data_IF_019977695717
#
_entry.id   IF_019977695717
#
_cell.length_a   1.000
_cell.length_b   1.000
_cell.length_c   1.000
_cell.angle_alpha   90.00
_cell.angle_beta   90.00
_cell.angle_gamma   90.00
#
_symmetry.space_group_name_H-M   'P 1'
#
loop_
_entity.id
_entity.type
_entity.pdbx_description
1 polymer ?
#
# COMPACT_ATOMS: atom_id res chain seq x y z
N UNK A 1 -14.18 9.18 25.83
CA UNK A 1 -13.29 9.02 25.49
C UNK A 1 -12.26 7.93 24.37
N UNK A 2 -11.87 8.75 23.74
CA UNK A 2 -11.78 8.23 22.21
C UNK A 2 -11.49 6.74 21.71
N UNK A 3 -12.39 6.13 20.37
CA UNK A 3 -11.87 4.35 20.69
C UNK A 3 -10.42 4.36 20.21
N UNK A 4 -9.51 4.91 19.55
CA UNK A 4 -7.67 5.17 19.57
C UNK A 4 -7.52 5.03 21.17
N UNK A 5 -7.76 5.61 22.18
CA UNK A 5 -7.70 5.86 23.16
C UNK A 5 -7.31 4.72 24.09
N UNK A 6 -8.59 3.44 23.91
CA UNK A 6 -8.62 2.39 24.32
C UNK A 6 -8.19 1.37 24.11
N UNK A 7 -7.69 1.47 22.18
CA UNK A 7 -6.67 0.68 21.38
C UNK A 7 -5.36 0.61 22.12
N UNK A 8 -5.07 2.17 22.08
CA UNK A 8 -3.63 2.14 22.80
C UNK A 8 -3.60 1.70 24.26
N UNK A 9 -4.20 2.08 25.38
CA UNK A 9 -4.72 1.73 26.42
C UNK A 9 -4.26 -0.03 26.87
N UNK A 10 -4.99 -1.16 25.89
CA UNK A 10 -4.87 -2.57 25.49
C UNK A 10 -3.52 -2.71 24.96
N UNK A 11 -2.93 -1.95 23.95
CA UNK A 11 -1.58 -2.54 23.67
C UNK A 11 -0.78 -2.02 24.32
N UNK A 12 -0.53 -1.21 25.41
CA UNK A 12 0.25 -0.65 26.50
C UNK A 12 0.09 -1.72 27.93
N UNK A 13 -1.27 -2.27 28.18
CA UNK A 13 -0.99 -3.69 28.84
C UNK A 13 -0.21 -4.84 28.54
N UNK A 14 -0.77 -5.13 27.02
CA UNK A 14 0.31 -6.33 26.46
C UNK A 14 0.99 -6.19 26.43
N UNK A 15 1.87 -4.79 26.24
CA UNK A 15 3.41 -4.45 26.22
C UNK A 15 4.02 -4.62 27.63
N UNK A 16 3.40 -4.02 28.99
CA UNK A 16 3.40 -4.70 30.15
C UNK A 16 3.90 -5.91 30.29
N UNK A 17 2.77 -6.96 29.78
CA UNK A 17 2.87 -8.45 30.04
C UNK A 17 4.17 -9.01 29.36
N UNK A 18 4.39 -8.90 28.01
CA UNK A 18 5.67 -8.80 27.47
C UNK A 18 6.88 -8.77 28.00
N UNK A 19 7.10 -8.30 28.92
CA UNK A 19 8.58 -7.56 29.70
C UNK A 19 8.73 -9.06 30.67
N UNK A 20 7.89 -9.21 30.77
CA UNK A 20 7.67 -10.76 32.26
C UNK A 20 8.52 -11.72 31.73
N UNK A 21 8.78 -12.25 30.23
CA UNK A 21 8.63 -13.23 29.43
C UNK A 21 10.36 -12.98 28.75
N UNK A 22 11.32 -12.23 29.05
CA UNK A 22 12.32 -11.95 28.34
C UNK A 22 12.59 -11.76 27.28
N UNK A 23 11.19 -10.82 26.68
CA UNK A 23 11.63 -10.93 25.08
C UNK A 23 12.02 -9.70 24.90
N UNK A 24 12.85 -9.20 23.81
CA UNK A 24 13.57 -8.22 23.35
C UNK A 24 12.51 -6.95 23.11
N UNK A 25 12.53 -5.78 23.16
CA UNK A 25 12.02 -4.64 23.26
C UNK A 25 12.81 -3.80 22.23
N UNK A 26 12.62 -3.55 20.69
CA UNK A 26 13.65 -2.69 19.99
C UNK A 26 12.93 -1.84 20.28
N UNK A 27 13.33 -0.44 20.22
CA UNK A 27 12.66 0.96 20.29
C UNK A 27 13.63 1.75 18.88
N UNK A 28 13.07 2.83 18.31
CA UNK A 28 13.43 3.68 17.57
C UNK A 28 13.17 4.99 17.93
N UNK A 29 14.26 6.12 17.93
CA UNK A 29 14.00 7.44 18.02
C UNK A 29 14.45 8.36 17.18
N UNK A 30 14.08 9.24 16.18
CA UNK A 30 14.66 10.05 15.52
C UNK A 30 13.96 11.66 15.10
N UNK A 31 14.44 12.88 14.66
CA UNK A 31 13.77 13.73 14.22
C UNK A 31 14.44 13.77 12.39
N UNK A 32 13.75 13.96 11.63
CA UNK A 32 13.79 14.57 10.12
C UNK A 32 13.57 15.97 10.04
N UNK A 33 14.09 16.99 9.49
CA UNK A 33 13.85 17.92 8.43
C UNK A 33 13.32 17.88 6.85
N UNK A 34 12.05 18.00 6.46
CA UNK A 34 12.04 18.43 4.99
C UNK A 34 11.78 19.87 4.83
N UNK A 35 12.36 20.09 3.65
CA UNK A 35 12.80 21.06 2.76
C UNK A 35 12.44 21.53 1.71
N UNK A 36 11.99 22.17 0.85
CA UNK A 36 11.63 22.56 -0.39
C UNK A 36 11.41 24.18 -0.95
N UNK A 37 11.89 24.15 -2.22
CA UNK A 37 11.97 24.78 -2.66
C UNK A 37 10.67 25.61 -3.37
N UNK A 38 9.53 24.87 -3.12
CA UNK A 38 7.69 25.14 -3.57
C UNK A 38 7.33 25.24 -2.32
N UNK A 39 6.28 25.43 -2.08
CA UNK A 39 5.26 25.27 -1.14
C UNK A 39 4.91 23.65 -0.49
N UNK A 40 4.77 22.89 -1.66
CA UNK A 40 4.87 21.32 -1.55
C UNK A 40 5.90 20.93 -1.70
N UNK A 41 6.28 19.83 -0.69
CA UNK A 41 7.42 18.73 -1.07
C UNK A 41 7.21 18.16 -2.33
N UNK A 42 8.69 17.69 -3.05
CA UNK A 42 8.70 16.88 -4.36
C UNK A 42 8.13 15.24 -3.56
N UNK A 43 7.48 14.82 -4.99
CA UNK A 43 6.60 13.19 -4.66
C UNK A 43 7.51 12.46 -4.02
N UNK A 44 8.49 12.13 -4.15
CA UNK A 44 9.36 11.14 -3.73
C UNK A 44 9.82 11.19 -2.24
N UNK A 45 9.34 12.49 -1.30
CA UNK A 45 9.81 12.78 -0.05
C UNK A 45 8.54 12.74 0.50
N UNK A 46 7.28 12.51 -0.09
CA UNK A 46 6.00 12.56 0.92
C UNK A 46 5.84 11.52 0.41
N UNK A 47 5.49 10.30 -0.84
CA UNK A 47 5.02 9.35 -0.89
C UNK A 47 6.22 8.24 -0.33
N UNK A 48 4.78 6.78 -0.20
CA UNK A 48 5.77 5.61 0.95
C UNK A 48 6.35 6.32 2.21
N UNK A 49 5.75 7.02 2.48
CA UNK A 49 5.98 7.61 4.16
C UNK A 49 5.15 7.40 5.25
N UNK A 50 3.97 6.13 4.71
CA UNK A 50 2.98 5.83 5.65
C UNK A 50 1.92 6.99 6.34
N UNK A 51 1.66 8.16 5.56
CA UNK A 51 1.15 8.84 5.57
C UNK A 51 1.47 9.61 7.02
N UNK A 52 3.05 10.08 7.49
CA UNK A 52 3.58 10.64 8.44
C UNK A 52 3.80 11.90 7.90
N UNK A 53 4.43 11.77 6.68
CA UNK A 53 4.94 13.45 6.26
C UNK A 53 4.14 14.23 5.49
N UNK A 54 3.78 15.43 6.68
CA UNK A 54 3.51 16.47 5.96
C UNK A 54 3.50 17.04 4.25
N UNK A 55 3.06 17.48 3.08
CA UNK A 55 3.02 17.76 2.24
C UNK A 55 4.14 19.20 1.83
N UNK A 56 4.10 19.78 3.23
CA UNK A 56 5.03 21.25 3.28
C UNK A 56 5.84 20.77 4.12
N UNK A 57 6.62 21.65 4.24
CA UNK A 57 8.12 22.54 4.91
C UNK A 57 7.92 21.80 6.14
N UNK A 58 8.72 20.92 6.96
CA UNK A 58 8.03 20.25 7.92
C UNK A 58 9.45 19.94 9.05
N UNK A 59 9.39 19.65 10.34
CA UNK A 59 10.30 19.05 11.21
C UNK A 59 9.46 17.89 11.99
N UNK A 60 9.98 16.66 11.25
CA UNK A 60 9.12 14.97 11.96
C UNK A 60 9.56 14.50 12.59
N UNK A 61 9.35 14.67 14.28
CA UNK A 61 9.99 13.68 15.28
C UNK A 61 9.05 12.01 15.02
N UNK A 62 10.08 10.88 14.90
CA UNK A 62 9.53 9.42 14.88
C UNK A 62 9.95 9.17 16.50
N UNK A 63 8.96 8.54 17.22
CA UNK A 63 9.13 7.40 18.56
C UNK A 63 8.01 6.38 17.76
N UNK A 64 9.23 4.79 18.04
CA UNK A 64 8.57 3.44 18.03
C UNK A 64 9.30 2.25 18.51
N UNK A 65 8.84 1.16 19.25
CA UNK A 65 8.69 0.18 19.57
C UNK A 65 8.51 -0.36 19.64
N UNK A 66 8.70 -2.29 19.49
CA UNK A 66 8.33 -2.70 19.15
C UNK A 66 8.82 -4.62 19.48
N UNK A 67 8.48 -5.15 19.47
CA UNK A 67 8.78 -6.63 19.54
C UNK A 67 8.82 -7.37 18.55
N UNK A 68 9.37 -8.46 18.32
CA UNK A 68 9.88 -9.63 17.42
C UNK A 68 9.48 -10.19 17.41
N UNK A 69 8.69 -11.57 16.76
CA UNK A 69 8.30 -12.80 17.16
C UNK A 69 10.09 -13.57 16.98
N UNK A 70 9.79 -14.59 18.36
CA UNK A 70 10.98 -15.48 18.96
C UNK A 70 11.22 -16.64 18.36
N UNK A 71 10.17 -17.46 18.16
CA UNK A 71 10.03 -18.69 17.44
C UNK A 71 9.36 -19.09 16.65
N UNK A 72 9.79 -18.28 15.50
CA UNK A 72 9.34 -18.06 14.19
C UNK A 72 9.54 -20.32 13.54
N UNK A 73 8.31 -20.22 13.32
CA UNK A 73 8.41 -21.49 12.81
C UNK A 73 7.96 -22.74 13.72
N UNK A 74 8.22 -22.51 14.52
CA UNK A 74 7.79 -23.47 15.71
C UNK A 74 6.47 -23.99 15.68
N UNK A 75 6.39 -25.31 16.83
CA UNK A 75 4.70 -25.67 17.04
C UNK A 75 4.59 -24.79 18.61
N UNK A 76 5.25 -23.90 19.00
CA UNK A 76 4.88 -22.68 19.94
C UNK A 76 4.05 -21.54 19.41
N UNK A 77 3.23 -21.26 20.62
CA UNK A 77 2.11 -20.02 20.87
C UNK A 77 3.25 -18.48 20.48
N UNK A 78 3.54 -17.78 19.84
CA UNK A 78 4.51 -17.08 20.13
C UNK A 78 3.75 -15.85 19.74
N UNK A 79 4.07 -14.60 19.84
CA UNK A 79 3.22 -12.82 19.27
C UNK A 79 4.79 -12.21 19.46
N UNK A 80 4.21 -10.91 18.97
CA UNK A 80 4.28 -9.70 18.68
C UNK A 80 3.65 -8.53 18.85
N UNK A 81 4.47 -7.61 19.06
CA UNK A 81 3.40 -6.72 19.71
C UNK A 81 4.67 -5.12 19.00
N UNK A 82 3.57 -3.95 18.20
CA UNK A 82 4.42 -2.86 18.42
C UNK A 82 3.56 -1.57 18.39
N UNK A 83 4.21 -0.32 18.22
CA UNK A 83 3.43 0.56 18.10
C UNK A 83 4.39 2.44 17.64
N UNK A 84 4.06 2.89 17.29
CA UNK A 84 5.05 4.11 16.40
C UNK A 84 3.95 5.16 16.87
N UNK A 85 4.67 6.35 16.96
CA UNK A 85 4.13 7.71 16.88
C UNK A 85 5.46 8.72 16.21
N UNK A 86 4.69 9.73 15.71
CA UNK A 86 5.38 10.76 14.67
C UNK A 86 4.76 12.28 15.17
N UNK A 87 5.28 13.18 15.73
CA UNK A 87 4.99 14.55 15.60
C UNK A 87 5.25 15.16 14.23
N UNK A 88 4.65 16.36 14.16
CA UNK A 88 5.48 17.09 12.79
C UNK A 88 4.83 18.71 13.49
N UNK A 89 5.67 19.66 13.07
CA UNK A 89 5.88 21.25 12.63
C UNK A 89 5.90 21.14 11.74
N UNK A 90 4.38 22.25 11.17
CA UNK A 90 4.45 22.56 10.01
C UNK A 90 3.65 24.01 10.13
N UNK A 91 2.94 24.12 8.99
CA UNK A 91 1.83 25.54 9.10
C UNK A 91 1.27 25.16 10.23
N UNK A 92 0.68 23.91 11.06
CA UNK A 92 0.03 23.12 11.71
C UNK A 92 0.84 22.11 12.63
N UNK A 93 0.88 22.23 13.95
CA UNK A 93 1.71 20.65 14.18
C UNK A 93 0.21 19.69 14.84
N UNK A 94 0.86 18.75 14.30
CA UNK A 94 0.28 17.29 14.66
C UNK A 94 0.67 16.27 15.25
N UNK A 95 0.23 15.44 16.13
CA UNK A 95 0.83 14.50 16.56
C UNK A 95 -0.19 13.17 16.36
N UNK A 96 0.18 11.79 16.01
CA UNK A 96 -0.21 10.73 15.16
C UNK A 96 0.25 9.80 15.42
N UNK A 97 -0.60 8.60 15.93
CA UNK A 97 -0.47 7.12 16.36
C UNK A 97 -0.46 6.63 14.64
N UNK A 98 0.90 6.67 14.24
CA UNK A 98 1.12 5.81 13.01
C UNK A 98 1.10 4.37 12.75
N UNK A 99 0.99 3.68 13.75
CA UNK A 99 0.90 2.14 13.50
C UNK A 99 0.59 1.79 14.97
N UNK A 100 -0.28 0.91 15.83
CA UNK A 100 -0.50 -0.03 16.73
C UNK A 100 -1.24 -1.03 16.62
N UNK A 101 -0.25 -2.54 16.81
CA UNK A 101 -0.13 -3.34 16.49
C UNK A 101 -0.52 -4.42 17.91
N UNK A 102 -0.71 -5.72 17.58
CA UNK A 102 -0.56 -6.98 18.13
C UNK A 102 -0.55 -8.38 17.14
N UNK A 103 0.39 -9.02 17.19
CA UNK A 103 0.40 -10.05 16.38
C UNK A 103 0.47 -11.55 17.18
N UNK A 104 -0.77 -13.00 17.00
CA UNK A 104 -0.38 -14.10 17.55
C UNK A 104 -0.01 -14.98 16.38
N UNK A 105 1.10 -15.65 16.43
CA UNK A 105 1.52 -16.84 15.50
C UNK A 105 1.18 -18.71 16.51
N UNK A 106 0.52 -19.22 15.57
CA UNK A 106 0.69 -20.62 16.01
C UNK A 106 0.72 -21.73 15.03
N UNK A 107 1.99 -22.66 15.01
CA UNK A 107 2.38 -23.19 13.66
C UNK A 107 2.59 -22.34 12.20
N UNK A 108 1.44 -22.58 11.58
CA UNK A 108 1.04 -21.93 10.39
C UNK A 108 0.16 -20.87 10.21
N UNK A 109 -0.29 -20.68 11.47
CA UNK A 109 -1.27 -19.44 11.69
C UNK A 109 -1.29 -18.24 12.01
N UNK A 110 -1.95 -17.06 11.34
CA UNK A 110 -1.21 -16.10 11.85
C UNK A 110 -2.27 -15.06 12.16
N UNK A 111 -2.60 -13.97 13.47
CA UNK A 111 -3.71 -13.54 13.63
C UNK A 111 -3.18 -12.01 13.82
N UNK A 112 -3.56 -11.08 13.46
CA UNK A 112 -3.40 -9.95 13.58
C UNK A 112 -4.23 -9.04 14.01
N UNK A 113 -3.80 -7.69 15.03
CA UNK A 113 -5.03 -7.23 15.25
C UNK A 113 -4.24 -5.71 15.66
N UNK A 114 -4.94 -4.92 14.91
CA UNK A 114 -4.80 -3.23 14.99
C UNK A 114 -4.14 -2.75 13.32
N UNK A 115 -3.25 -1.51 13.65
CA UNK A 115 -2.82 -0.65 12.38
C UNK A 115 -1.07 -1.59 12.30
N UNK A 116 -0.57 -2.15 11.32
CA UNK A 116 0.27 -2.19 10.98
C UNK A 116 1.09 -1.47 9.70
N UNK A 117 2.12 -1.35 9.97
CA UNK A 117 2.86 -1.04 8.13
C UNK A 117 2.75 -1.73 7.54
N UNK A 118 2.84 -1.89 5.77
CA UNK A 118 2.72 -3.29 4.94
C UNK A 118 4.54 -3.64 5.21
N UNK A 119 4.92 -4.87 5.82
CA UNK A 119 6.13 -5.44 4.99
C UNK A 119 7.20 -4.97 4.24
N UNK A 120 8.32 -4.18 4.16
CA UNK A 120 8.65 -3.68 3.16
C UNK A 120 9.45 -4.73 2.15
N UNK A 121 9.10 -4.62 0.72
CA UNK A 121 9.45 -5.36 -0.35
C UNK A 121 10.66 -4.88 -1.54
N UNK A 122 11.12 -5.84 -1.74
CA UNK A 122 12.05 -5.38 -3.23
C UNK A 122 13.03 -3.82 -2.51
N UNK A 123 13.82 -3.88 -0.93
CA UNK A 123 14.15 -2.91 -1.17
C UNK A 123 13.62 -1.67 -1.07
N UNK A 124 12.87 -1.16 -0.89
CA UNK A 124 12.07 0.10 -0.98
C UNK A 124 12.31 0.75 -2.41
N UNK A 125 12.43 -0.31 -3.34
CA UNK A 125 12.81 0.69 -4.92
C UNK A 125 11.19 0.55 -5.56
N UNK A 126 9.89 -0.25 -5.46
CA UNK A 126 9.11 -0.22 -5.99
C UNK A 126 7.85 0.85 -5.50
N UNK A 127 7.45 1.63 -6.40
CA UNK A 127 6.48 2.09 -6.25
C UNK A 127 5.44 2.28 -5.39
N UNK A 128 4.86 1.05 -5.61
CA UNK A 128 4.02 0.20 -4.49
C UNK A 128 4.07 -0.64 -3.74
N UNK A 129 5.65 -0.77 -3.03
CA UNK A 129 5.86 -1.73 -2.57
C UNK A 129 5.42 -3.37 -2.78
N UNK A 130 5.36 -3.39 -4.36
CA UNK A 130 5.14 -4.84 -5.12
C UNK A 130 3.28 -4.80 -4.68
N UNK A 131 2.23 -3.71 -4.46
CA UNK A 131 1.34 -4.09 -4.48
C UNK A 131 0.13 -2.89 -4.84
N UNK A 132 -0.33 -3.28 -5.84
CA UNK A 132 -1.37 -1.83 -6.25
C UNK A 132 -2.24 -1.11 -5.49
N UNK A 133 -2.45 -1.79 -4.80
CA UNK A 133 -3.87 -2.00 -3.78
C UNK A 133 -3.72 -1.16 -2.01
N UNK A 134 -2.48 -2.06 -1.62
CA UNK A 134 -2.28 -1.45 -0.54
C UNK A 134 -0.69 -1.24 -0.28
N UNK A 135 0.15 -0.46 -0.31
CA UNK A 135 1.59 0.36 -0.20
C UNK A 135 1.61 0.63 0.92
N UNK A 136 3.09 1.45 1.32
CA UNK A 136 3.43 2.21 2.52
C UNK A 136 2.97 3.50 2.40
N UNK A 137 1.97 3.80 1.32
CA UNK A 137 1.77 5.30 0.88
C UNK A 137 0.87 6.14 1.72
N UNK A 138 -0.27 5.30 2.37
CA UNK A 138 -1.26 5.74 3.58
C UNK A 138 -0.81 5.42 4.73
N UNK A 139 -1.16 6.10 5.75
CA UNK A 139 -1.68 6.14 7.18
C UNK A 139 -2.41 4.18 7.24
N UNK A 140 -1.80 3.03 8.07
CA UNK A 140 -2.38 1.74 7.53
C UNK A 140 -3.79 1.78 8.43
N UNK A 141 -4.80 0.90 7.82
CA UNK A 141 -6.19 0.75 7.92
C UNK A 141 -6.05 -0.07 9.35
N UNK A 142 -6.67 0.68 10.67
CA UNK A 142 -6.87 -0.73 11.63
C UNK A 142 -7.73 -1.58 11.29
N UNK A 143 -7.23 -3.28 11.31
CA UNK A 143 -8.03 -4.20 10.71
C UNK A 143 -7.26 -5.68 11.67
N UNK A 144 -8.23 -6.58 12.01
CA UNK A 144 -7.58 -7.67 12.35
C UNK A 144 -8.19 -9.03 11.06
N UNK A 145 -7.00 -9.61 11.04
CA UNK A 145 -6.98 -10.76 10.38
C UNK A 145 -6.32 -11.78 10.74
N UNK A 146 -6.58 -12.42 9.63
CA UNK A 146 -6.16 -13.88 10.06
C UNK A 146 -5.47 -15.06 8.81
N UNK A 147 -4.52 -15.40 8.59
CA UNK A 147 -4.09 -15.66 7.33
C UNK A 147 -2.77 -17.01 8.20
N UNK A 148 -2.03 -17.48 7.27
CA UNK A 148 -1.05 -17.71 7.05
C UNK A 148 0.65 -17.21 7.36
N UNK A 149 1.58 -17.87 8.16
CA UNK A 149 2.76 -17.37 8.86
C UNK A 149 3.72 -17.97 7.05
N UNK A 150 3.68 -16.70 6.41
CA UNK A 150 4.46 -17.52 4.97
C UNK A 150 3.63 -18.49 4.19
N UNK A 151 4.21 -18.94 3.64
CA UNK A 151 3.96 -19.87 2.63
C UNK A 151 3.72 -21.51 3.73
N UNK A 152 2.79 -21.97 3.64
CA UNK A 152 2.55 -23.32 4.04
C UNK A 152 2.78 -23.90 2.52
N UNK A 153 4.11 -25.02 3.13
CA UNK A 153 4.07 -26.35 2.35
C UNK A 153 3.25 -27.31 1.89
N UNK A 154 2.50 -27.89 1.21
CA UNK A 154 1.68 -29.11 0.87
C UNK A 154 2.63 -29.95 1.44
N UNK A 155 1.78 -31.17 2.68
CA UNK A 155 2.74 -32.14 2.73
C UNK A 155 2.81 -33.30 1.84
N UNK A 156 1.97 -33.38 0.96
CA UNK A 156 1.73 -34.69 -0.34
C UNK A 156 2.73 -34.14 -1.40
N UNK A 157 2.94 -32.69 -1.68
CA UNK A 157 3.75 -32.50 -2.67
C UNK A 157 5.27 -32.32 -2.44
N UNK A 158 5.64 -32.41 -2.12
CA UNK A 158 7.51 -32.87 -1.95
C UNK A 158 8.00 -31.13 -1.75
N UNK A 159 7.38 -30.71 -1.18
CA UNK A 159 8.09 -28.91 -1.41
C UNK A 159 8.03 -27.88 -2.57
N UNK A 160 7.48 -29.11 -3.61
CA UNK A 160 7.13 -28.01 -4.95
C UNK A 160 6.22 -27.38 -5.11
N UNK A 161 5.09 -27.60 -4.16
CA UNK A 161 3.79 -26.81 -3.84
C UNK A 161 3.93 -25.79 -2.48
N UNK A 162 3.44 -24.72 -2.51
CA UNK A 162 3.02 -24.10 -1.38
C UNK A 162 1.99 -22.80 -1.29
N UNK A 163 1.13 -22.57 -0.60
CA UNK A 163 0.08 -21.44 0.03
C UNK A 163 0.47 -20.63 0.68
N UNK A 164 -0.06 -19.37 0.50
CA UNK A 164 -0.60 -18.37 1.37
C UNK A 164 -1.76 -17.85 0.68
N UNK A 165 -2.50 -17.20 2.52
CA UNK A 165 -3.35 -16.79 2.38
C UNK A 165 -3.93 -15.55 3.47
N UNK A 166 -4.70 -14.49 3.24
CA UNK A 166 -4.97 -13.59 4.31
C UNK A 166 -6.99 -13.71 4.14
N UNK A 167 -7.08 -13.51 5.14
CA UNK A 167 -8.76 -12.53 5.66
C UNK A 167 -8.47 -11.66 6.36
N UNK A 168 -9.51 -10.63 6.23
CA UNK A 168 -9.10 -9.23 6.94
C UNK A 168 -10.31 -8.30 6.68
N UNK A 169 -10.56 -7.88 8.15
CA UNK A 169 -11.76 -7.18 8.20
C UNK A 169 -11.31 -5.73 9.09
N UNK A 170 -11.40 -4.71 8.31
CA UNK A 170 -10.67 -3.25 9.33
C UNK A 170 -11.58 -1.84 8.86
N UNK A 171 -11.59 -0.73 9.93
CA UNK A 171 -12.40 0.10 9.79
C UNK A 171 -11.30 1.25 9.70
N UNK A 172 -12.09 2.43 8.46
CA UNK A 172 -11.22 3.49 7.87
C UNK A 172 -11.79 4.59 9.61
N UNK A 173 -10.60 5.17 9.66
CA UNK A 173 -11.00 6.26 10.65
C UNK A 173 -10.58 7.77 10.51
N UNK A 174 -10.60 8.21 9.43
CA UNK A 174 -10.62 9.48 8.65
C UNK A 174 -11.87 9.62 8.67
N UNK A 175 -11.83 11.59 8.29
CA UNK A 175 -12.83 12.31 7.92
C UNK A 175 -12.89 12.03 6.59
N UNK A 176 -14.48 11.11 6.39
CA UNK A 176 -14.56 10.80 4.77
C UNK A 176 -16.34 11.18 4.95
N UNK A 177 -16.04 10.88 3.61
CA UNK A 177 -17.79 11.09 2.61
C UNK A 177 -18.87 9.81 3.28
N UNK A 178 -18.46 8.87 3.14
CA UNK A 178 -19.08 7.23 4.49
C UNK A 178 -17.93 7.45 5.62
N UNK A 179 -18.93 8.04 6.59
CA UNK A 179 -18.30 7.83 7.88
C UNK A 179 -18.60 6.10 8.23
N UNK A 180 -17.30 5.75 9.27
CA UNK A 180 -17.17 4.30 9.43
C UNK A 180 -17.23 3.36 8.39
N UNK A 181 -16.76 3.70 7.64
CA UNK A 181 -16.52 2.57 5.89
C UNK A 181 -15.36 1.48 6.62
N UNK A 182 -16.39 0.23 6.40
CA UNK A 182 -15.80 -0.61 6.69
C UNK A 182 -14.85 -1.45 5.14
N UNK A 183 -13.69 -2.14 5.99
CA UNK A 183 -12.50 -2.70 4.66
C UNK A 183 -12.43 -4.05 4.76
N UNK A 184 -12.89 -4.47 3.75
CA UNK A 184 -12.68 -6.24 3.18
C UNK A 184 -11.65 -6.69 2.31
N UNK A 185 -10.48 -7.27 2.88
CA UNK A 185 -9.24 -7.66 2.51
C UNK A 185 -9.49 -9.47 2.54
N UNK A 186 -9.52 -10.11 1.36
CA UNK A 186 -8.64 -11.45 1.36
C UNK A 186 -7.58 -11.19 -0.13
N UNK A 187 -6.95 -12.29 0.37
CA UNK A 187 -6.34 -12.83 -1.02
C UNK A 187 -5.51 -14.18 -0.71
N UNK A 188 -5.31 -14.67 -1.66
CA UNK A 188 -4.81 -16.70 -1.79
C UNK A 188 -2.94 -16.37 -3.17
N UNK A 189 -2.47 -17.19 -2.94
CA UNK A 189 -1.12 -17.31 -3.43
C UNK A 189 -1.04 -18.87 -3.33
N UNK A 190 -0.49 -19.59 -4.47
CA UNK A 190 0.29 -20.32 -5.28
C UNK A 190 1.41 -20.43 -5.65
N UNK A 191 2.28 -20.68 -4.81
CA UNK A 191 3.90 -21.07 -5.49
C UNK A 191 4.60 -21.89 -5.75
N UNK A 192 4.82 -22.56 -6.95
CA UNK A 192 5.02 -23.79 -7.40
C UNK A 192 6.85 -23.85 -7.51
N UNK A 193 7.88 -24.72 -7.42
CA UNK A 193 9.06 -24.53 -7.51
C UNK A 193 10.03 -25.28 -6.53
N UNK A 194 9.69 -24.63 -5.32
CA UNK A 194 9.70 -24.85 -3.66
C UNK A 194 11.79 -24.50 -3.89
N UNK A 195 11.84 -25.58 -3.43
CA UNK A 195 13.91 -25.24 -3.82
C UNK A 195 14.71 -25.09 -5.05
N UNK A 196 13.86 -25.27 -5.90
CA UNK A 196 14.60 -25.32 -7.62
C UNK A 196 14.84 -23.90 -7.89
N UNK A 197 15.53 -24.17 -8.68
CA UNK A 197 15.96 -22.47 -9.52
C UNK A 197 15.08 -21.38 -10.11
N UNK A 198 14.12 -22.30 -10.78
CA UNK A 198 12.87 -21.68 -11.24
C UNK A 198 11.80 -21.63 -10.18
N UNK A 199 11.29 -20.89 -10.26
CA UNK A 199 9.32 -20.79 -9.46
C UNK A 199 8.59 -19.73 -9.87
N UNK A 200 7.41 -20.26 -9.61
CA UNK A 200 5.95 -19.74 -10.42
C UNK A 200 5.55 -19.61 -9.05
N UNK A 201 4.78 -18.16 -9.34
CA UNK A 201 3.35 -17.65 -8.41
C UNK A 201 2.05 -17.08 -8.74
N UNK A 202 1.26 -17.47 -8.28
CA UNK A 202 0.04 -16.85 -8.90
C UNK A 202 -0.33 -16.50 -7.58
N UNK A 203 -1.07 -15.43 -7.44
CA UNK A 203 -2.08 -14.68 -6.51
C UNK A 203 -3.43 -14.35 -7.08
N UNK A 204 -4.08 -14.00 -6.29
CA UNK A 204 -5.49 -13.26 -6.01
C UNK A 204 -5.65 -12.71 -5.00
N UNK A 205 -6.27 -11.01 -5.19
CA UNK A 205 -6.40 -10.28 -4.50
C UNK A 205 -7.71 -9.31 -4.63
N UNK A 206 -8.25 -9.35 -3.61
CA UNK A 206 -9.93 -8.35 -3.60
C UNK A 206 -9.90 -7.80 -2.40
N UNK A 207 -9.69 -6.61 -2.75
CA UNK A 207 -10.39 -5.37 -1.25
C UNK A 207 -12.21 -5.01 -1.40
N UNK A 208 -12.39 -4.57 -0.68
CA UNK A 208 -14.11 -3.75 -1.23
C UNK A 208 -13.70 -3.08 0.35
N UNK A 209 -14.64 -1.64 0.08
CA UNK A 209 -15.35 -1.17 0.92
C UNK A 209 -16.46 -1.57 1.02
N UNK A 210 -17.06 -1.34 2.41
CA UNK A 210 -18.37 -1.59 2.60
C UNK A 210 -18.95 -1.09 3.47
N UNK A 211 -20.75 -1.05 4.14
CA UNK A 211 -21.37 -0.49 5.76
C UNK A 211 -20.78 1.29 5.63
N UNK A 212 -20.89 1.58 6.62
CA UNK A 212 -21.19 3.13 6.90
C UNK A 212 -22.05 3.52 6.84
N UNK A 213 -21.73 5.22 6.79
CA UNK A 213 -22.89 6.33 6.56
C UNK A 213 -22.77 7.35 6.10
N UNK A 214 -23.44 7.29 4.83
CA UNK A 214 -22.80 8.51 4.19
C UNK A 214 -23.42 10.25 4.24
N UNK A 215 -22.96 11.06 4.28
CA UNK A 215 -23.71 12.16 4.20
C UNK A 215 -24.93 12.83 3.07
N UNK A 216 -24.73 11.67 2.45
CA UNK A 216 -25.54 12.23 1.24
C UNK A 216 -27.27 11.84 1.69
N UNK A 217 -28.16 12.63 1.78
CA UNK A 217 -29.45 11.97 2.45
C UNK A 217 -29.61 10.43 1.48
N UNK A 218 -29.67 10.81 0.02
CA UNK A 218 -30.51 9.56 -0.33
C UNK A 218 -29.38 8.44 -0.48
N UNK A 219 -28.48 8.12 -0.01
CA UNK A 219 -27.94 6.89 -0.05
C UNK A 219 -27.54 6.46 1.56
N UNK A 220 -27.58 7.41 2.41
CA UNK A 220 -27.81 7.29 3.95
C UNK A 220 -27.28 5.90 4.92
N UNK A 221 -27.39 5.25 5.76
CA UNK A 221 -26.82 4.36 5.90
C UNK A 221 -26.87 3.32 5.33
N UNK A 222 -25.74 2.35 5.13
CA UNK A 222 -25.20 1.57 4.57
C UNK A 222 -25.62 0.28 4.73
N UNK A 223 -26.01 -0.95 4.59
CA UNK A 223 -26.21 -2.53 4.59
C UNK A 223 -24.99 -3.06 5.65
N UNK A 224 -25.21 -3.44 6.91
CA UNK A 224 -23.67 -4.33 7.53
C UNK A 224 -24.53 -5.58 8.02
N UNK A 225 -25.26 -5.77 7.48
CA UNK A 225 -25.99 -7.22 8.41
C UNK A 225 -25.60 -7.99 7.83
N UNK A 226 -25.39 -9.71 8.15
CA UNK A 226 -24.57 -11.22 7.99
C UNK A 226 -25.10 -11.19 6.49
N UNK A 227 -26.13 -10.70 6.40
CA UNK A 227 -26.49 -11.34 4.89
C UNK A 227 -26.12 -10.85 3.39
N UNK A 228 -25.75 -9.20 3.58
CA UNK A 228 -25.55 -8.09 2.53
C UNK A 228 -23.53 -8.49 2.88
N UNK A 229 -23.54 -8.41 4.08
CA UNK A 229 -21.77 -9.08 4.11
C UNK A 229 -21.26 -10.46 3.40
N UNK A 230 -21.63 -11.36 3.39
CA UNK A 230 -22.14 -11.97 2.37
C UNK A 230 -22.11 -12.36 0.79
N UNK A 231 -22.94 -11.56 1.11
CA UNK A 231 -23.28 -10.92 -0.37
C UNK A 231 -21.65 -9.88 -0.98
N UNK A 232 -21.22 -9.47 0.16
CA UNK A 232 -20.76 -8.16 -0.44
C UNK A 232 -19.34 -8.88 -0.70
N UNK A 233 -18.84 -9.97 0.49
CA UNK A 233 -17.80 -10.79 -0.02
C UNK A 233 -18.03 -11.77 -1.23
N UNK A 234 -18.20 -12.06 -1.86
CA UNK A 234 -18.90 -12.76 -2.82
C UNK A 234 -19.07 -11.86 -4.18
N UNK A 235 -19.04 -10.84 -3.90
CA UNK A 235 -19.14 -9.77 -5.17
C UNK A 235 -20.69 -9.56 -5.74
N UNK A 236 -21.86 -10.05 -5.33
CA UNK A 236 -23.48 -9.54 -5.26
C UNK A 236 -23.98 -8.18 -4.96
N UNK A 237 -25.18 -7.57 -5.66
CA UNK A 237 -25.69 -6.62 -4.87
C UNK A 237 -26.34 -6.91 -3.82
N UNK A 238 -27.04 -5.61 -2.95
CA UNK A 238 -27.77 -6.17 -1.87
C UNK A 238 -28.60 -6.75 -1.88
N UNK A 239 -29.37 -7.26 -1.25
CA UNK A 239 -31.07 -7.90 -0.99
C UNK A 239 -31.99 -6.75 -0.56
N UNK A 240 -32.78 -6.50 -1.42
CA UNK A 240 -33.45 -5.98 -1.87
C UNK A 240 -33.21 -4.22 -1.97
N UNK A 241 -34.40 -3.43 -2.27
CA UNK A 241 -34.14 -2.02 -3.58
C UNK A 241 -33.53 -0.87 -2.28
N UNK A 242 -33.55 -1.20 -1.24
CA UNK A 242 -32.70 -0.11 -0.37
C UNK A 242 -31.79 0.62 -0.05
N UNK A 243 -30.78 0.34 -1.24
CA UNK A 243 -30.00 1.55 -1.52
C UNK A 243 -29.71 1.55 -3.14
N UNK A 244 -29.74 2.59 -3.53
CA UNK A 244 -29.46 3.30 -5.08
C UNK A 244 -28.53 2.55 -5.52
N UNK A 245 -28.76 1.75 -7.01
CA UNK A 245 -27.55 1.21 -7.09
C UNK A 245 -26.74 0.42 -6.89
N UNK A 246 -26.72 -0.30 -5.82
CA UNK A 246 -26.57 -1.42 -4.73
C UNK A 246 -27.04 -2.48 -5.12
N UNK A 247 -28.29 -2.75 -5.27
CA UNK A 247 -28.54 -3.90 -5.37
C UNK A 247 -28.70 -4.54 -6.93
N UNK A 248 -28.39 -3.72 -8.10
CA UNK A 248 -27.87 -3.89 -9.85
C UNK A 248 -26.64 -3.81 -9.44
N UNK A 249 -25.77 -3.69 -8.59
CA UNK A 249 -24.01 -4.10 -9.21
C UNK A 249 -23.62 -4.68 -7.83
N UNK A 250 -22.73 -4.86 -7.47
CA UNK A 250 -21.61 -5.58 -6.21
C UNK A 250 -21.73 -4.90 -5.61
N UNK A 251 -22.35 -5.03 -4.08
CA UNK A 251 -23.00 -4.44 -2.96
C UNK A 251 -21.20 -3.84 -2.30
N UNK A 252 -21.25 -2.63 -2.33
CA UNK A 252 -19.70 -1.97 -1.91
C UNK A 252 -18.86 -1.24 -3.27
N UNK A 253 -17.55 -0.96 -2.89
CA UNK A 253 -16.64 -0.46 -3.30
C UNK A 253 -15.51 -1.56 -3.49
N UNK A 254 -15.62 -2.15 -5.03
CA UNK A 254 -14.64 -3.55 -5.33
C UNK A 254 -13.42 -3.25 -5.98
N UNK A 255 -12.11 -3.20 -5.10
CA UNK A 255 -10.89 -3.92 -6.27
C UNK A 255 -10.44 -5.05 -6.07
N UNK A 256 -9.37 -5.28 -6.94
CA UNK A 256 -8.64 -6.71 -7.09
C UNK A 256 -7.81 -7.13 -8.22
N UNK A 257 -6.91 -7.83 -8.10
CA UNK A 257 -5.79 -8.10 -9.10
C UNK A 257 -5.24 -9.48 -9.11
N UNK A 258 -5.26 -10.16 -10.44
CA UNK A 258 -4.24 -10.87 -10.36
C UNK A 258 -2.83 -10.87 -10.11
N UNK A 259 -1.80 -11.58 -9.50
CA UNK A 259 -0.43 -11.41 -9.29
C UNK A 259 0.27 -12.50 -10.25
N UNK A 260 1.04 -12.34 -10.81
CA UNK A 260 1.76 -13.46 -11.24
C UNK A 260 3.16 -13.33 -11.55
N UNK A 261 4.26 -13.72 -10.69
CA UNK A 261 5.49 -13.62 -10.35
C UNK A 261 6.60 -15.08 -10.82
N UNK A 262 7.73 -14.71 -11.56
CA UNK A 262 8.16 -15.86 -12.02
C UNK A 262 9.67 -15.75 -11.29
N UNK A 263 9.81 -16.13 -10.47
CA UNK A 263 11.75 -16.42 -9.40
C UNK A 263 12.53 -17.03 -10.20
N UNK A 264 13.72 -16.81 -10.90
CA UNK A 264 14.83 -17.42 -11.29
C UNK A 264 15.68 -17.15 -10.28
N UNK A 265 16.20 -17.88 -9.39
CA UNK A 265 17.60 -18.46 -8.60
C UNK A 265 18.80 -18.64 -9.21
N UNK A 266 19.94 -17.09 -9.69
CA UNK A 266 21.02 -17.40 -10.11
C UNK A 266 21.79 -17.64 -9.31
N UNK A 267 23.32 -18.04 -9.39
CA UNK A 267 24.25 -17.90 -8.90
C UNK A 267 25.11 -16.48 -8.48
N UNK A 268 25.17 -15.80 -9.24
CA UNK A 268 25.28 -13.68 -8.92
C UNK A 268 24.31 -12.77 -8.96
N UNK A 269 22.97 -13.56 -9.76
CA UNK A 269 21.64 -12.59 -9.46
C UNK A 269 20.48 -13.43 -9.41
N UNK A 270 19.90 -13.25 -8.31
CA UNK A 270 18.44 -13.38 -8.31
C UNK A 270 17.47 -12.52 -9.37
N UNK A 271 16.53 -12.86 -9.76
CA UNK A 271 15.68 -12.41 -10.96
C UNK A 271 14.41 -12.41 -10.39
N UNK A 272 13.39 -11.25 -11.04
CA UNK A 272 11.90 -11.70 -10.35
C UNK A 272 10.97 -10.84 -11.39
N UNK A 273 10.25 -11.45 -12.41
CA UNK A 273 9.64 -10.88 -13.27
C UNK A 273 8.27 -11.11 -12.42
N UNK A 274 7.60 -9.92 -12.84
CA UNK A 274 5.81 -9.77 -12.26
C UNK A 274 5.01 -9.04 -13.15
N UNK A 275 3.70 -9.45 -13.02
CA UNK A 275 2.71 -8.74 -13.01
C UNK A 275 1.31 -8.76 -12.41
N UNK A 276 0.99 -7.58 -11.78
CA UNK A 276 0.02 -7.37 -11.46
C UNK A 276 -1.13 -6.79 -12.28
N UNK A 277 -2.47 -7.42 -12.54
CA UNK A 277 -3.89 -6.73 -12.71
C UNK A 277 -4.74 -5.66 -12.26
N UNK A 278 -5.42 -5.28 -12.54
CA UNK A 278 -5.99 -4.08 -11.58
C UNK A 278 -8.02 -4.05 -12.25
N UNK A 279 -8.62 -4.74 -11.65
CA UNK A 279 -10.18 -4.12 -11.23
C UNK A 279 -10.97 -3.53 -10.60
N UNK A 280 -11.90 -3.02 -10.97
CA UNK A 280 -12.70 -2.62 -10.12
C UNK A 280 -14.06 -3.26 -10.13
N UNK A 281 -14.49 -3.88 -11.54
CA UNK A 281 -15.70 -5.09 -11.23
C UNK A 281 -15.53 -5.49 -12.19
N UNK A 282 -16.33 -6.89 -12.78
CA UNK A 282 -16.23 -7.97 -13.44
C UNK A 282 -15.95 -7.54 -14.54
N UNK A 283 -15.55 -6.64 -15.58
CA UNK A 283 -15.46 -6.10 -16.67
C UNK A 283 -13.63 -6.19 -16.43
N UNK A 284 -13.35 -6.11 -15.71
CA UNK A 284 -11.88 -5.85 -15.37
C UNK A 284 -11.01 -6.86 -15.00
N UNK A 285 -11.92 -8.32 -14.99
CA UNK A 285 -11.28 -9.41 -14.15
C UNK A 285 -10.17 -10.39 -14.85
N UNK A 286 -10.88 -10.04 -16.26
CA UNK A 286 -10.02 -10.68 -17.17
C UNK A 286 -8.36 -10.73 -17.22
N UNK A 287 -7.48 -11.56 -17.17
CA UNK A 287 -5.96 -11.07 -16.84
C UNK A 287 -5.19 -11.06 -18.50
N UNK A 288 -5.63 -11.01 -18.94
CA UNK A 288 -5.41 -10.19 -20.75
C UNK A 288 -5.53 -8.41 -20.84
N UNK A 289 -6.03 -7.76 -19.61
CA UNK A 289 -6.30 -6.71 -19.57
C UNK A 289 -5.11 -6.16 -19.53
N UNK A 290 -4.71 -4.57 -19.82
CA UNK A 290 -3.48 -3.97 -19.71
C UNK A 290 -3.12 -3.48 -18.75
N UNK A 291 -4.51 -3.32 -17.96
CA UNK A 291 -3.93 -2.42 -16.62
C UNK A 291 -3.46 -2.67 -15.68
N UNK A 292 -2.55 -2.01 -15.07
CA UNK A 292 -1.66 -3.10 -13.60
C UNK A 292 -0.14 -2.39 -14.21
N UNK A 293 0.59 -3.14 -13.04
CA UNK A 293 2.32 -3.03 -13.05
C UNK A 293 2.57 -4.21 -13.47
N UNK A 294 3.62 -4.09 -14.47
CA UNK A 294 4.44 -5.11 -14.71
C UNK A 294 6.00 -4.64 -14.32
N UNK A 295 6.43 -5.72 -13.49
CA UNK A 295 7.58 -5.50 -12.84
C UNK A 295 8.94 -6.22 -13.21
N UNK A 296 10.31 -6.01 -12.76
CA UNK A 296 11.55 -6.66 -12.95
C UNK A 296 12.09 -6.36 -11.96
N UNK A 297 12.91 -7.24 -11.21
CA UNK A 297 13.87 -7.00 -9.86
C UNK A 297 14.74 -7.80 -9.83
N UNK A 298 16.17 -7.10 -10.03
CA UNK A 298 17.24 -8.02 -9.37
C UNK A 298 18.02 -7.71 -8.78
N UNK A 299 18.02 -8.88 -7.97
CA UNK A 299 18.93 -8.96 -6.70
C UNK A 299 20.24 -9.18 -6.59
N UNK A 300 21.49 -8.53 -6.74
CA UNK A 300 23.05 -9.05 -7.21
C UNK A 300 23.86 -9.64 -5.50
N UNK A 301 24.26 -10.91 -5.91
CA UNK A 301 24.76 -11.33 -4.50
C UNK A 301 26.03 -10.65 -4.64
N UNK A 302 26.44 -10.69 -3.18
CA UNK A 302 27.40 -9.93 -3.20
C UNK A 302 27.81 -8.99 -1.56
N UNK A 303 28.67 -8.46 -0.88
CA UNK A 303 28.43 -7.75 -0.13
C UNK A 303 28.96 -6.46 -0.93
N UNK A 304 28.34 -5.19 -0.43
CA UNK A 304 28.46 -3.66 -0.31
C UNK A 304 29.00 -3.38 -1.85
N UNK A 305 28.27 -4.33 -3.08
CA UNK A 305 28.74 -3.53 -4.13
C UNK A 305 28.08 -2.33 -4.88
N UNK A 306 28.45 -1.32 -6.01
CA UNK A 306 27.91 0.16 -6.37
C UNK A 306 26.31 -0.79 -6.60
N UNK A 307 25.98 -1.72 -7.32
CA UNK A 307 24.47 -1.93 -6.92
C UNK A 307 24.23 -3.50 -6.47
N UNK A 308 23.52 -3.45 -5.09
CA UNK A 308 22.89 -4.31 -4.66
C UNK A 308 21.51 -4.85 -5.01
N UNK A 309 20.53 -4.46 -5.57
CA UNK A 309 19.48 -4.37 -6.26
C UNK A 309 18.96 -3.54 -7.53
N UNK A 310 18.27 -3.46 -8.41
CA UNK A 310 17.87 -3.02 -9.58
C UNK A 310 16.78 -3.12 -9.40
N UNK A 311 15.46 -2.64 -9.98
CA UNK A 311 13.95 -2.45 -10.42
C UNK A 311 13.68 -1.50 -11.72
N UNK A 312 12.50 -2.21 -12.55
CA UNK A 312 12.08 -1.34 -13.82
C UNK A 312 10.43 -1.63 -13.35
N UNK A 313 10.13 -1.16 -13.09
CA UNK A 313 8.52 -0.72 -13.59
C UNK A 313 7.84 -0.38 -14.37
N UNK A 314 6.77 -1.06 -15.09
CA UNK A 314 5.93 0.24 -16.28
C UNK A 314 4.15 -0.32 -15.55
N UNK A 315 3.85 0.84 -15.35
CA UNK A 315 2.68 1.04 -14.31
C UNK A 315 1.54 1.77 -15.35
N UNK A 316 0.58 0.59 -16.19
CA UNK A 316 -0.61 0.85 -17.39
C UNK A 316 -1.56 1.17 -16.49
N UNK A 317 -2.45 2.58 -16.53
CA UNK A 317 -3.90 2.62 -16.01
C UNK A 317 -4.71 2.94 -16.71
N UNK A 318 -4.34 3.73 -18.30
CA UNK A 318 -5.41 3.90 -18.97
C UNK A 318 -6.45 3.66 -19.83
N UNK A 319 -6.42 2.08 -19.69
CA UNK A 319 -7.37 1.27 -20.81
C UNK A 319 -8.77 1.20 -19.58
N UNK A 320 -8.71 1.03 -18.46
CA UNK A 320 -9.76 1.18 -17.56
C UNK A 320 -10.90 0.06 -18.22
N UNK A 321 -10.83 -0.85 -18.41
CA UNK A 321 -11.76 -1.88 -19.32
C UNK A 321 -12.71 -1.14 -20.28
N UNK A 322 -12.22 -0.19 -21.04
CA UNK A 322 -12.42 0.70 -22.12
C UNK A 322 -13.14 2.16 -22.05
N UNK A 323 -13.13 2.46 -22.93
CA UNK A 323 -13.93 4.17 -22.86
C UNK A 323 -14.95 4.23 -23.15
N UNK A 324 -16.25 3.19 -22.80
CA UNK A 324 -17.73 3.32 -23.06
C UNK A 324 -18.26 3.09 -21.71
N UNK A 325 -19.55 3.87 -21.48
CA UNK A 325 -20.41 2.97 -20.05
C UNK A 325 -20.01 1.49 -19.73
N UNK A 326 -19.49 1.12 -18.89
CA UNK A 326 -20.25 -0.57 -18.36
C UNK A 326 -21.79 -0.77 -19.10
N UNK A 327 -21.17 -2.29 -19.23
CA UNK A 327 -22.76 -2.81 -20.11
C UNK A 327 -22.56 -3.29 -21.07
N UNK A 328 -22.12 -2.46 -21.76
CA UNK A 328 -21.70 -2.34 -23.11
C UNK A 328 -21.29 -3.32 -23.71
N UNK A 329 -21.85 -4.40 -25.08
CA UNK A 329 -20.96 -5.80 -25.17
C UNK A 329 -19.83 -4.80 -26.00
N UNK A 330 -18.67 -5.75 -25.82
CA UNK A 330 -17.19 -5.41 -27.15
C UNK A 330 -17.33 -6.48 -28.51
N UNK A 331 -17.74 -5.32 -29.41
CA UNK A 331 -17.90 -5.99 -30.98
C UNK A 331 -17.05 -7.10 -31.06
N UNK A 332 -17.72 -8.62 -31.84
CA UNK A 332 -17.09 -9.81 -31.76
C UNK A 332 -16.98 -10.13 -31.00
N UNK A 333 -17.37 -10.18 -29.35
CA UNK A 333 -17.09 -10.86 -28.08
C UNK A 333 -18.56 -12.35 -27.95
N UNK A 334 -19.62 -11.87 -29.00
CA UNK A 334 -20.72 -12.59 -29.12
C UNK A 334 -21.46 -12.32 -27.36
N UNK A 335 -21.16 -11.06 -27.16
CA UNK A 335 -22.31 -10.39 -25.76
C UNK A 335 -21.29 -11.17 -24.40
N UNK A 336 -20.28 -11.60 -25.05
CA UNK A 336 -19.77 -12.20 -23.79
C UNK A 336 -18.16 -11.35 -22.68
N UNK A 337 -18.07 -10.29 -23.34
CA UNK A 337 -17.61 -9.88 -22.73
C UNK A 337 -18.03 -8.51 -22.70
N UNK A 338 -17.91 -7.59 -21.78
CA UNK A 338 -18.58 -6.22 -21.58
C UNK A 338 -17.39 -5.31 -21.47
N UNK A 339 -17.62 -4.14 -22.27
CA UNK A 339 -16.68 -2.49 -21.48
C UNK A 339 -17.51 -2.52 -19.73
N UNK A 340 -16.15 -1.69 -19.04
CA UNK A 340 -16.58 -0.83 -18.39
C UNK A 340 -16.22 0.33 -18.30
N UNK A 341 -16.60 1.06 -18.26
CA UNK A 341 -15.46 2.26 -18.11
C UNK A 341 -15.18 2.56 -16.58
N UNK A 342 -14.13 1.85 -16.30
CA UNK A 342 -13.95 1.96 -14.71
C UNK A 342 -13.22 3.03 -14.28
N UNK A 343 -13.09 3.55 -12.74
CA UNK A 343 -12.82 4.63 -12.38
C UNK A 343 -11.65 4.49 -11.15
N UNK A 344 -10.85 4.04 -11.22
CA UNK A 344 -9.73 2.82 -10.55
C UNK A 344 -9.78 4.18 -9.16
N UNK A 345 -9.88 4.00 -7.89
CA UNK A 345 -9.87 4.57 -6.59
C UNK A 345 -10.60 5.44 -6.77
N UNK A 346 -12.03 5.32 -7.31
CA UNK A 346 -12.97 6.74 -6.89
C UNK A 346 -13.82 6.12 -6.96
N UNK A 347 -15.03 6.14 -6.84
CA UNK A 347 -16.58 5.50 -6.40
C UNK A 347 -17.56 6.38 -6.15
N UNK A 348 -18.99 6.15 -6.95
CA UNK A 348 -20.03 7.04 -6.68
C UNK A 348 -20.79 7.25 -5.52
N UNK A 349 -20.35 6.09 -4.28
CA UNK A 349 -20.63 6.29 -3.27
C UNK A 349 -19.77 6.69 -1.99
N UNK A 350 -18.55 6.09 -2.64
CA UNK A 350 -17.62 6.06 -1.67
C UNK A 350 -16.91 6.92 -1.91
N UNK A 351 -17.47 8.31 -2.05
CA UNK A 351 -16.71 9.71 -2.98
C UNK A 351 -15.34 9.69 -2.41
N UNK A 352 -14.85 9.47 -1.13
CA UNK A 352 -13.45 9.66 -0.47
C UNK A 352 -12.43 8.61 -1.39
N UNK A 353 -13.04 7.74 -2.29
CA UNK A 353 -12.31 6.69 -3.07
C UNK A 353 -11.58 5.99 -2.08
N UNK A 354 -10.12 5.10 -2.44
CA UNK A 354 -9.28 4.45 -2.22
C UNK A 354 -8.31 5.15 -1.40
N UNK A 355 -8.41 5.61 -0.18
CA UNK A 355 -7.78 6.93 0.50
C UNK A 355 -7.85 6.55 1.94
N UNK A 356 -6.71 6.98 2.90
CA UNK A 356 -6.82 6.95 4.03
C UNK A 356 -6.22 8.27 4.30
N UNK A 357 -6.83 9.19 5.03
CA UNK A 357 -6.13 10.08 5.25
C UNK A 357 -5.53 11.39 4.16
N UNK A 358 -6.11 11.27 3.25
CA UNK A 358 -5.81 12.40 2.34
C UNK A 358 -4.65 11.79 1.64
N UNK A 359 -4.65 10.12 1.24
CA UNK A 359 -3.14 9.79 0.49
C UNK A 359 -4.01 8.39 0.26
N UNK A 360 -3.65 7.95 -1.20
CA UNK A 360 -4.17 6.48 -1.59
C UNK A 360 -3.77 5.58 -1.24
N UNK A 361 -4.57 4.61 -0.55
CA UNK A 361 -3.54 3.47 0.24
C UNK A 361 -2.95 2.50 -0.79
N UNK A 362 -2.92 2.52 -1.98
CA UNK A 362 -2.05 1.38 -3.05
C UNK A 362 -1.25 2.57 -3.83
N UNK A 363 -1.34 2.67 -5.06
CA UNK A 363 -0.70 3.34 -5.79
C UNK A 363 -0.71 4.77 -6.18
N UNK A 364 0.89 5.50 -5.63
CA UNK A 364 0.87 6.65 -5.17
C UNK A 364 0.70 7.53 -6.40
N UNK A 365 1.21 7.03 -7.66
CA UNK A 365 0.91 7.86 -9.05
C UNK A 365 -0.24 8.44 -9.24
N UNK A 366 -1.54 7.58 -8.87
CA UNK A 366 -2.98 8.01 -8.66
C UNK A 366 -2.93 9.64 -7.84
N UNK A 367 -2.94 10.74 -8.02
CA UNK A 367 -2.86 12.09 -6.94
C UNK A 367 -2.61 13.04 -7.93
N UNK A 368 -3.18 14.26 -7.08
CA UNK A 368 -3.64 14.19 -5.86
C UNK A 368 -5.03 14.12 -5.42
N UNK A 369 -5.42 13.68 -4.16
CA UNK A 369 -6.87 13.84 -3.84
C UNK A 369 -7.28 14.89 -3.99
N UNK A 370 -8.62 15.40 -4.21
CA UNK A 370 -9.11 16.40 -3.85
C UNK A 370 -10.06 16.43 -2.51
N UNK A 371 -10.14 17.64 -1.95
CA UNK A 371 -10.76 18.05 -0.76
C UNK A 371 -12.11 18.69 -1.04
N UNK A 372 -13.49 18.41 -0.63
CA UNK A 372 -14.46 19.28 -0.76
C UNK A 372 -14.58 20.73 0.21
N UNK A 373 -14.94 21.57 0.24
CA UNK A 373 -15.76 22.79 1.23
C UNK A 373 -15.09 22.25 2.80
N UNK A 374 -15.91 21.30 3.02
CA UNK A 374 -15.90 20.64 4.56
C UNK A 374 -14.37 19.62 4.54
N UNK A 375 -13.21 20.03 3.97
CA UNK A 375 -12.22 19.18 4.18
C UNK A 375 -12.61 17.27 3.48
N UNK A 376 -13.56 16.86 3.35
CA UNK A 376 -13.54 15.49 2.74
C UNK A 376 -12.96 15.07 1.60
N UNK A 377 -11.67 14.50 2.05
CA UNK A 377 -11.47 13.73 0.06
C UNK A 377 -12.27 13.39 -0.50
N UNK A 378 -12.45 13.83 -1.85
CA UNK A 378 -13.25 13.13 -2.93
C UNK A 378 -12.42 12.38 -3.88
N UNK A 379 -11.88 11.32 -3.16
CA UNK A 379 -11.21 10.88 -4.47
C UNK A 379 -9.60 10.97 -4.97
N UNK A 380 -9.46 10.72 -6.10
CA UNK A 380 -8.54 10.94 -6.99
C UNK A 380 -8.35 12.00 -8.25
N UNK A 381 -8.17 13.24 -8.77
CA UNK A 381 -8.27 13.67 -9.95
C UNK A 381 -7.71 12.97 -11.15
N UNK A 382 -6.26 12.14 -11.15
CA UNK A 382 -5.55 11.51 -12.36
C UNK A 382 -5.32 9.72 -11.36
N UNK A 383 -6.28 8.60 -12.54
CA UNK A 383 -5.96 7.73 -12.59
C UNK A 383 -5.90 6.82 -14.06
N UNK A 384 -5.76 7.55 -15.00
CA UNK A 384 -5.35 7.27 -16.27
C UNK A 384 -3.99 7.30 -16.73
N UNK A 385 -3.12 6.54 -16.43
CA UNK A 385 -1.35 6.91 -16.04
C UNK A 385 -0.96 5.76 -17.03
N UNK A 386 0.61 6.21 -17.90
CA UNK A 386 1.47 5.14 -17.87
C UNK A 386 2.72 5.97 -17.13
N UNK A 387 3.56 4.51 -16.35
CA UNK A 387 4.83 4.84 -16.00
C UNK A 387 5.72 4.28 -16.03
N UNK A 388 6.80 4.90 -16.22
CA UNK A 388 7.97 4.03 -16.10
C UNK A 388 8.38 4.55 -14.66
N UNK A 389 9.34 3.22 -14.12
CA UNK A 389 9.79 3.31 -12.57
C UNK A 389 10.58 2.92 -12.60
N UNK A 390 11.81 3.38 -12.23
CA UNK A 390 13.52 3.12 -12.15
C UNK A 390 13.88 3.02 -10.41
N UNK A 391 14.16 1.94 -10.02
CA UNK A 391 15.18 2.04 -8.58
C UNK A 391 16.67 1.27 -8.34
N UNK A 392 17.07 1.59 -8.01
CA UNK A 392 18.86 1.20 -7.56
C UNK A 392 18.71 0.87 -5.96
N UNK A 393 19.75 0.20 -5.59
CA UNK A 393 20.04 0.30 -4.06
C UNK A 393 21.75 -0.19 -4.50
N UNK A 394 22.56 0.26 -3.32
CA UNK A 394 23.93 0.01 -3.89
C UNK A 394 24.63 0.68 -2.72
N UNK A 395 25.77 0.86 -2.99
CA UNK A 395 26.82 1.26 -2.08
C UNK A 395 27.80 2.41 -2.32
N UNK A 396 27.93 3.57 -2.58
CA UNK A 396 29.15 4.07 -2.80
C UNK A 396 30.07 3.76 -2.29
N UNK A 397 31.43 4.04 -2.97
CA UNK A 397 32.99 3.39 -2.70
C UNK A 397 32.84 2.42 -1.49
N UNK A 398 32.47 1.14 -1.88
CA UNK A 398 31.93 0.23 -0.92
C UNK A 398 31.50 0.19 0.82
N UNK A 399 31.39 2.16 0.79
CA UNK A 399 31.14 1.97 2.15
C UNK A 399 29.44 2.55 2.31
N UNK A 400 29.01 3.62 1.69
CA UNK A 400 27.66 4.62 1.98
C UNK A 400 26.58 3.79 1.20
N UNK A 401 25.43 3.48 1.77
CA UNK A 401 24.42 2.66 1.21
C UNK A 401 24.26 4.23 0.60
N UNK A 402 23.34 3.80 -0.45
CA UNK A 402 22.36 4.89 -1.24
C UNK A 402 20.99 3.92 -2.30
N UNK A 403 20.21 4.83 -2.31
CA UNK A 403 18.82 4.70 -3.17
C UNK A 403 18.57 5.60 -4.25
N UNK A 404 17.99 5.22 -5.53
CA UNK A 404 17.59 5.78 -6.02
C UNK A 404 16.78 5.43 -6.69
N UNK A 405 16.07 6.69 -6.79
CA UNK A 405 14.68 6.49 -7.97
C UNK A 405 14.36 7.45 -8.93
N UNK A 406 13.74 6.42 -9.95
CA UNK A 406 13.32 7.94 -10.70
C UNK A 406 12.05 7.19 -12.06
N UNK A 407 11.28 8.18 -11.23
CA UNK A 407 9.70 8.17 -12.12
C UNK A 407 9.50 8.82 -13.49
N UNK A 408 9.24 8.38 -14.91
CA UNK A 408 8.85 9.38 -15.75
C UNK A 408 7.12 8.93 -15.78
N UNK A 409 6.11 9.96 -15.55
CA UNK A 409 4.70 9.41 -15.98
C UNK A 409 4.07 10.28 -17.23
N UNK A 410 2.93 10.25 -17.73
CA UNK A 410 2.02 10.38 -18.80
C UNK A 410 1.11 10.26 -18.13
N UNK A 411 0.38 11.33 -18.19
CA UNK A 411 -1.21 11.73 -16.84
C UNK A 411 -2.20 12.22 -17.84
N UNK A 412 -3.58 11.93 -18.00
CA UNK A 412 -4.59 11.75 -18.70
C UNK A 412 -5.92 12.49 -17.60
N UNK A 413 -5.86 12.55 -16.18
CA UNK A 413 -6.68 12.68 -15.19
C UNK A 413 -7.98 11.23 -15.42
N UNK A 414 -9.08 12.06 -15.12
CA UNK A 414 -10.04 10.95 -15.45
C UNK A 414 -10.80 10.52 -16.36
N UNK A 415 -12.01 9.48 -17.11
CA UNK A 415 -12.18 9.73 -17.89
C UNK A 415 -13.30 10.74 -18.01
N UNK A 416 -13.37 10.52 -17.09
CA UNK A 416 -15.21 11.88 -17.03
C UNK A 416 -14.73 13.70 -16.53
N UNK A 417 -13.67 13.45 -16.56
CA UNK A 417 -12.90 14.82 -16.20
C UNK A 417 -11.35 14.77 -16.50
N UNK A 418 -11.46 14.56 -18.10
CA UNK A 418 -9.66 14.59 -18.17
C UNK A 418 -9.07 16.14 -18.15
N UNK A 419 -7.52 15.86 -18.08
CA UNK A 419 -7.33 17.29 -18.18
C UNK A 419 -7.07 18.46 -19.22
N UNK A 420 -7.66 19.67 -18.57
CA UNK A 420 -7.30 20.46 -19.77
C UNK A 420 -5.78 20.62 -20.43
N UNK A 421 -6.32 20.58 -21.47
CA UNK A 421 -4.87 20.87 -22.09
C UNK A 421 -4.47 19.59 -22.41
N UNK A 422 -5.11 18.09 -22.27
CA UNK A 422 -4.50 17.23 -22.39
C UNK A 422 -4.07 16.59 -21.68
N UNK A 423 -2.64 15.14 -21.83
CA UNK A 423 -1.92 14.73 -21.06
C UNK A 423 -1.06 15.61 -20.68
N UNK A 424 -0.45 15.32 -19.31
CA UNK A 424 0.73 16.12 -18.87
C UNK A 424 1.70 14.82 -18.40
N UNK A 425 3.12 15.96 -18.43
CA UNK A 425 4.05 15.06 -18.47
C UNK A 425 4.61 15.16 -16.73
N UNK A 426 5.25 13.87 -16.61
CA UNK A 426 6.27 14.47 -15.05
C UNK A 426 7.10 13.48 -15.04
N UNK A 427 8.28 14.08 -14.68
CA UNK A 427 9.46 13.09 -13.82
C UNK A 427 9.62 13.78 -12.49
N UNK A 428 10.13 12.81 -11.91
CA UNK A 428 9.89 12.81 -10.40
C UNK A 428 11.81 11.80 -9.84
N UNK A 429 12.17 12.29 -9.27
CA UNK A 429 13.54 11.60 -9.21
C UNK A 429 14.01 11.84 -7.49
N UNK A 430 14.52 11.12 -6.87
CA UNK A 430 15.04 10.64 -5.37
C UNK A 430 16.50 10.02 -5.67
N UNK A 431 17.50 10.87 -4.52
CA UNK A 431 18.71 10.15 -4.33
C UNK A 431 19.03 10.55 -2.76
N UNK A 432 18.96 9.39 -2.02
CA UNK A 432 18.91 8.93 -0.68
C UNK A 432 20.47 8.49 -0.32
N UNK A 433 20.89 8.53 0.84
CA UNK A 433 22.48 8.64 1.41
C UNK A 433 22.18 7.95 2.69
N UNK A 434 22.76 6.83 2.92
CA UNK A 434 22.70 6.52 4.72
C UNK A 434 24.35 6.54 5.48
N UNK A 435 24.28 7.04 6.42
CA UNK A 435 25.25 7.42 6.91
C UNK A 435 25.01 5.98 8.62
N UNK A 436 25.90 5.26 8.27
CA UNK A 436 25.54 3.97 9.34
C UNK A 436 26.23 4.15 11.05
N UNK A 437 25.65 3.90 11.93
CA UNK A 437 25.58 4.26 13.68
C UNK A 437 27.47 3.71 13.90
N UNK A 438 27.70 2.98 12.84
CA UNK A 438 29.21 2.72 12.98
C UNK A 438 29.98 3.50 12.66
N UNK A 439 29.59 4.80 11.75
CA UNK A 439 30.53 6.16 11.46
C UNK A 439 30.06 7.02 12.44
N UNK A 440 29.15 7.54 13.39
CA UNK A 440 28.46 8.38 14.23
C UNK A 440 27.64 7.64 15.59
N UNK A 441 27.26 7.96 16.46
CA UNK A 441 26.66 7.33 17.66
C UNK A 441 25.30 7.49 17.40
N UNK A 442 24.76 7.79 15.92
CA UNK A 442 23.43 7.87 15.47
C UNK A 442 23.27 7.69 14.03
N UNK A 443 22.18 7.17 13.66
CA UNK A 443 22.06 6.54 12.04
C UNK A 443 21.62 8.13 11.19
N UNK A 444 22.40 8.70 10.54
CA UNK A 444 21.67 10.05 9.80
C UNK A 444 21.63 9.32 8.09
N UNK A 445 20.22 9.76 7.78
CA UNK A 445 20.14 9.92 6.30
C UNK A 445 19.92 11.35 5.74
N UNK A 446 20.41 11.80 4.37
CA UNK A 446 20.16 12.49 3.81
C UNK A 446 19.60 12.02 1.90
N UNK A 447 18.69 13.24 1.73
CA UNK A 447 18.19 12.84 0.57
C UNK A 447 17.91 13.98 -0.49
N UNK A 448 17.97 13.77 -1.63
CA UNK A 448 17.56 15.15 -2.02
C UNK A 448 16.29 14.58 -3.48
N UNK A 449 15.54 15.12 -3.53
CA UNK A 449 14.63 15.03 -4.56
C UNK A 449 14.02 16.05 -5.58
N UNK A 450 13.89 15.81 -6.29
CA UNK A 450 13.32 16.59 -7.43
C UNK A 450 11.81 15.95 -8.15
N UNK A 451 10.90 17.66 -8.39
CA UNK A 451 9.77 17.05 -9.78
C UNK A 451 9.83 18.35 -10.69
N UNK A 452 9.83 17.80 -11.84
CA UNK A 452 10.01 18.45 -12.96
C UNK A 452 8.63 17.99 -14.37
N UNK A 453 7.70 19.04 -14.74
CA UNK A 453 6.82 18.52 -15.65
C UNK A 453 5.77 19.69 -15.34
N UNK A 454 4.26 18.95 -15.70
CA UNK A 454 3.11 19.69 -15.96
C UNK A 454 2.32 19.17 -14.84
N UNK A 455 2.35 18.25 -14.51
CA UNK A 455 1.47 17.77 -13.17
C UNK A 455 1.80 18.23 -11.54
N UNK A 456 2.80 18.35 -11.42
CA UNK A 456 3.41 19.07 -10.40
C UNK A 456 4.20 20.29 -10.49
N UNK A 457 4.29 21.31 -9.59
CA UNK A 457 5.18 21.99 -10.12
C UNK A 457 6.84 22.04 -10.59
N UNK A 458 7.66 22.78 -11.02
CA UNK A 458 9.32 22.29 -10.67
C UNK A 458 9.28 22.63 -9.23
N UNK A 459 10.09 21.97 -8.83
CA UNK A 459 10.34 21.60 -7.22
C UNK A 459 11.93 20.97 -7.05
N UNK A 460 12.40 21.77 -6.31
CA UNK A 460 13.65 20.64 -5.36
C UNK A 460 13.40 20.74 -3.81
N UNK A 461 13.61 19.39 -3.46
CA UNK A 461 13.07 19.42 -2.06
C UNK A 461 14.80 18.68 -1.77
N UNK A 462 14.85 18.64 -0.09
CA UNK A 462 15.30 17.95 0.34
C UNK A 462 15.17 17.15 2.00
N UNK A 463 15.77 16.25 2.36
CA UNK A 463 15.55 15.97 3.94
C UNK A 463 16.84 15.19 4.67
N UNK A 464 16.55 15.77 5.93
CA UNK A 464 17.88 15.19 6.98
C UNK A 464 17.20 14.76 7.97
N UNK A 465 17.65 13.42 8.26
CA UNK A 465 16.95 12.58 9.19
C UNK A 465 18.14 11.53 10.21
N UNK A 466 18.43 11.93 11.35
CA UNK A 466 18.85 11.38 12.18
C UNK A 466 17.91 10.67 13.47
N UNK A 467 18.50 9.44 13.53
CA UNK A 467 17.64 8.51 14.10
C UNK A 467 18.51 7.29 15.29
N UNK A 468 18.39 7.04 16.18
CA UNK A 468 18.86 6.25 17.19
C UNK A 468 17.66 4.67 17.33
N UNK A 469 18.81 3.63 17.18
CA UNK A 469 17.50 2.35 17.25
C UNK A 469 18.78 1.72 18.60
N UNK A 470 18.12 1.07 19.40
CA UNK A 470 18.29 0.10 20.57
C UNK A 470 17.50 -1.14 21.02
N UNK A 471 17.98 -1.37 22.09
CA UNK A 471 16.64 -2.68 22.68
C UNK A 471 17.16 -2.60 24.18
N UNK A 472 16.41 -2.61 24.58
CA UNK A 472 15.60 -3.30 26.43
C UNK A 472 15.99 -4.35 26.56
#
# INVERSE_FOLDING_TARGET
MNKMKRIGLLISILALTGISKGQKINYQIGASSYLSSEENLPFWLVSNQNGRVPNENALVTDLSMYSTFMNKGTNQLDYEFGWSASGSIADQTDAILTQAYARLAWKKLLLSVGSRYEDIQFGKLSATNGNLFLSNNARPIPRISIGTQGYWKIPFAEDWLAVKGMYSEGIMLDDRYVDNTRVHYKNVYIRLGGDRKFNLEVGFQHYSQWGGSSFDPNVGKLPTDFTNYTRMIVGKGTEGEEVWGEWENAYGNHLGGWDFHVYLKGEKVNWELYRQTMFEDKSGTYFHRPDGVTGLYAEFKGEKNWVTSAMYENYYTRYQSGSTPGGTPIPGSDGALYTGRDNYFNNYIYKSGWTHYGRTLGLPFFAPAQEDENGHTLGVINNRIVAHHFGVNGYLFNKIPYRTLLTYSQNWGRYSVPFEGGMKEQVSALLELHLPEKTLPVEVSFSISIDQGELYKDNVGCFLRVYKNGIF
#
